data_IF_767433411377
#
_entry.id   IF_767433411377
#
_cell.length_a   1.000
_cell.length_b   1.000
_cell.length_c   1.000
_cell.angle_alpha   90.00
_cell.angle_beta   90.00
_cell.angle_gamma   90.00
#
_symmetry.space_group_name_H-M   'P 1'
#
loop_
_entity.id
_entity.type
_entity.pdbx_description
1 polymer ?
#
# COMPACT_ATOMS: atom_id res chain seq x y z
N UNK A 1 -12.84 0.31 2.58
CA UNK A 1 -11.86 0.98 1.69
C UNK A 1 -11.45 0.42 0.59
N UNK A 2 -11.46 0.81 -0.44
CA UNK A 2 -11.42 0.49 -1.92
C UNK A 2 -10.34 1.72 -2.95
N UNK A 3 -9.59 1.04 -2.74
CA UNK A 3 -8.19 1.64 -3.80
C UNK A 3 -8.02 1.46 -5.15
N UNK A 4 -7.43 1.87 -5.97
CA UNK A 4 -7.17 1.62 -7.40
C UNK A 4 -6.07 1.63 -7.43
N UNK A 5 -4.96 2.00 -6.43
CA UNK A 5 -3.42 2.22 -7.07
C UNK A 5 -2.50 1.09 -5.91
N UNK A 6 -3.06 0.87 -5.25
CA UNK A 6 -2.50 0.08 -3.97
C UNK A 6 -3.61 -1.15 -3.87
N UNK A 7 -2.94 -1.96 -3.25
CA UNK A 7 -3.04 -3.53 -2.44
C UNK A 7 -3.14 -3.29 -1.04
N UNK A 8 -4.03 -3.43 -0.69
CA UNK A 8 -4.55 -3.56 1.26
C UNK A 8 -5.06 -4.33 1.90
N UNK A 9 -4.48 -5.18 2.98
CA UNK A 9 -4.75 -5.95 3.45
C UNK A 9 -4.22 -5.97 4.80
N UNK A 10 -5.02 -6.11 6.24
CA UNK A 10 -4.70 -7.13 7.41
C UNK A 10 -5.39 -7.74 7.96
N UNK A 11 -4.08 -8.98 7.92
CA UNK A 11 -4.02 -10.48 8.15
C UNK A 11 -3.18 -11.08 9.66
N UNK A 12 -3.80 -11.38 10.66
CA UNK A 12 -3.19 -11.65 11.78
C UNK A 12 -2.19 -11.03 11.68
N UNK A 13 -2.35 -9.65 12.71
CA UNK A 13 -1.65 -8.26 12.89
C UNK A 13 -0.30 -8.25 11.83
N UNK A 14 -0.38 -8.57 10.58
CA UNK A 14 0.46 -8.57 9.59
C UNK A 14 -0.11 -7.50 8.89
N UNK A 15 -0.18 -6.30 8.38
CA UNK A 15 -0.53 -5.77 7.22
C UNK A 15 0.72 -5.36 6.45
N UNK A 16 -0.59 -5.62 5.06
CA UNK A 16 0.26 -6.03 3.34
C UNK A 16 0.05 -4.64 2.75
N UNK A 17 0.58 -3.81 2.08
CA UNK A 17 0.65 -2.72 1.57
C UNK A 17 1.29 -3.37 0.00
N UNK A 18 0.80 -3.23 -1.26
CA UNK A 18 1.46 -3.52 -2.23
C UNK A 18 1.44 -2.07 -3.46
N UNK A 19 2.21 -1.67 -3.48
CA UNK A 19 2.38 -0.30 -4.87
C UNK A 19 1.26 -1.17 -5.61
N UNK A 20 0.53 -0.88 -6.44
CA UNK A 20 -0.03 -1.75 -7.98
C UNK A 20 -0.55 -1.05 -9.00
N UNK A 21 0.67 -0.10 -9.33
CA UNK A 21 0.72 0.42 -10.25
C UNK A 21 1.88 -0.28 -11.58
N UNK A 22 1.82 -1.49 -11.79
CA UNK A 22 3.08 -2.34 -12.50
C UNK A 22 3.53 -1.85 -13.92
N UNK A 23 2.16 -1.04 -14.32
CA UNK A 23 2.52 -0.71 -15.73
C UNK A 23 3.18 0.78 -16.04
N UNK A 24 3.11 1.36 -14.60
CA UNK A 24 3.97 2.44 -14.39
C UNK A 24 5.01 2.43 -13.64
N UNK A 25 5.68 0.61 -13.47
CA UNK A 25 6.84 0.92 -12.55
C UNK A 25 6.87 1.09 -11.12
N UNK A 26 4.97 1.18 -10.66
CA UNK A 26 4.69 1.85 -9.57
C UNK A 26 5.16 3.39 -9.29
N UNK A 27 5.55 4.14 -10.08
CA UNK A 27 5.65 5.32 -9.97
C UNK A 27 4.68 6.42 -9.18
N UNK A 28 5.06 7.15 -8.63
CA UNK A 28 3.38 7.53 -7.35
C UNK A 28 2.85 8.59 -8.24
N UNK A 29 1.85 8.72 -8.23
CA UNK A 29 0.39 10.16 -8.68
C UNK A 29 0.75 10.58 -7.38
N UNK A 30 -0.35 12.08 -7.26
CA UNK A 30 -1.32 12.42 -6.35
C UNK A 30 -2.42 11.09 -5.36
N UNK A 31 -2.88 10.52 -6.30
CA UNK A 31 -3.87 9.84 -6.19
C UNK A 31 -3.33 8.46 -5.57
N UNK A 32 -2.74 8.02 -5.88
CA UNK A 32 -1.43 7.06 -4.78
C UNK A 32 -0.94 7.01 -3.73
N UNK A 33 -0.43 8.74 -3.56
CA UNK A 33 -0.11 8.98 -2.38
C UNK A 33 -0.84 9.27 -1.27
N UNK A 34 -2.44 9.73 -1.92
CA UNK A 34 -3.45 10.07 -1.02
C UNK A 34 -3.97 8.23 -0.47
N UNK A 35 -4.15 7.47 -1.02
CA UNK A 35 -4.07 6.06 -0.81
C UNK A 35 -3.08 5.55 -0.07
N UNK A 36 -1.94 5.74 0.10
CA UNK A 36 -1.28 5.57 0.87
C UNK A 36 -1.53 5.81 2.18
N UNK A 37 -1.72 7.17 2.07
CA UNK A 37 -1.87 8.32 3.70
C UNK A 37 -2.85 7.64 4.20
N UNK A 38 -4.02 7.13 3.69
CA UNK A 38 -5.15 6.74 3.96
C UNK A 38 -5.13 5.16 4.60
N UNK A 39 -4.52 3.98 4.08
CA UNK A 39 -3.80 2.65 4.11
C UNK A 39 -3.12 2.69 5.68
N UNK A 40 -2.27 3.71 5.76
CA UNK A 40 -1.24 4.18 6.76
C UNK A 40 -2.42 4.38 8.41
N UNK A 41 -3.02 5.66 7.90
CA UNK A 41 -3.80 6.28 8.81
C UNK A 41 -4.65 4.95 9.49
N UNK A 42 -5.05 3.79 8.77
CA UNK A 42 -6.08 2.70 8.98
C UNK A 42 -5.19 1.48 9.98
N UNK A 43 -4.09 1.24 9.43
CA UNK A 43 -2.92 0.36 10.09
C UNK A 43 -2.69 1.32 11.57
N UNK A 44 -2.18 2.67 11.26
CA UNK A 44 -2.45 3.27 12.89
C UNK A 44 -3.01 2.94 13.92
N UNK A 45 -4.62 3.35 13.28
CA UNK A 45 -5.61 3.01 14.69
C UNK A 45 -5.87 1.36 14.47
N UNK A 46 -5.52 0.83 14.01
CA UNK A 46 -5.67 -1.20 13.74
C UNK A 46 -4.64 -0.99 15.05
N UNK A 47 -5.27 -1.39 16.09
CA UNK A 47 -4.21 -1.84 17.69
C UNK A 47 -3.35 -3.60 17.31
N UNK A 48 -4.93 -4.35 16.59
CA UNK A 48 -3.63 -5.70 15.89
C UNK A 48 -2.45 -5.51 15.00
N UNK A 49 -2.26 -4.27 14.20
CA UNK A 49 -1.79 -4.68 13.61
C UNK A 49 -0.17 -3.83 14.04
N UNK A 50 0.75 -5.12 13.93
CA UNK A 50 2.13 -5.28 14.25
C UNK A 50 3.05 -5.06 13.37
N UNK A 51 3.15 -5.48 12.19
CA UNK A 51 4.06 -5.25 10.71
C UNK A 51 3.24 -4.69 9.69
N UNK A 52 4.39 -4.09 8.88
CA UNK A 52 4.24 -3.78 7.80
C UNK A 52 4.96 -4.08 6.96
N UNK A 53 4.26 -4.96 6.17
CA UNK A 53 4.75 -5.27 5.18
C UNK A 53 4.60 -4.49 3.64
N UNK A 54 5.36 -3.81 2.99
CA UNK A 54 5.35 -2.82 1.76
C UNK A 54 5.90 -3.46 0.56
N UNK A 55 5.96 -3.54 -0.76
CA UNK A 55 5.83 -4.23 -1.78
C UNK A 55 5.47 -3.75 -2.86
N UNK A 56 6.01 -4.24 -3.71
CA UNK A 56 5.58 -3.48 -5.30
C UNK A 56 5.16 -4.49 -6.28
N UNK A 57 4.08 -4.34 -6.85
CA UNK A 57 3.19 -5.41 -7.50
C UNK A 57 4.36 -4.95 -9.27
N UNK A 58 4.41 -6.46 -9.94
CA UNK A 58 5.59 -6.51 -11.24
C UNK A 58 6.92 -6.63 -10.87
N UNK A 59 7.77 -5.72 -11.56
CA UNK A 59 8.89 -6.17 -12.10
C UNK A 59 9.68 -4.96 -11.17
N UNK A 60 9.36 -3.87 -10.37
CA UNK A 60 9.96 -2.69 -9.96
C UNK A 60 8.83 -2.16 -8.29
N UNK A 61 9.75 -2.40 -7.56
CA UNK A 61 9.08 -1.71 -6.58
C UNK A 61 8.82 -0.55 -6.47
N UNK A 62 9.48 0.69 -7.21
CA UNK A 62 8.96 2.18 -7.37
C UNK A 62 10.10 2.41 -8.09
N UNK A 63 9.32 3.29 -9.06
CA UNK A 63 10.50 4.10 -9.94
C UNK A 63 10.49 5.48 -9.61
N UNK A 64 9.81 6.31 -8.93
CA UNK A 64 9.74 7.48 -8.34
C UNK A 64 8.91 8.80 -8.37
#
# INVERSE_FOLDING_TARGET
>A
MKFENILFEITDGVARLTLNRPDKLNSFTGDMHAELREALDAIQADKAARVLVLTGAGRAFCAG
#
